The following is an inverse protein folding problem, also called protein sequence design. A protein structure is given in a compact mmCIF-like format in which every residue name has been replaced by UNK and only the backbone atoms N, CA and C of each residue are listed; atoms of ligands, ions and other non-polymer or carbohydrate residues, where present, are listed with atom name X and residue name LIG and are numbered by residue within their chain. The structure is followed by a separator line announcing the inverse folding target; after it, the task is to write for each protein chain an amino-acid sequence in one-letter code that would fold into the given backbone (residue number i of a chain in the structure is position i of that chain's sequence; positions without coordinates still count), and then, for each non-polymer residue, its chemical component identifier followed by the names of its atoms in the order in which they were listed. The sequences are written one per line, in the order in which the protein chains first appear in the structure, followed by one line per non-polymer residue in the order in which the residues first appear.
data_IF_800147105397
#
_entry.id   IF_800147105397
#
_cell.length_a   1.000
_cell.length_b   1.000
_cell.length_c   1.000
_cell.angle_alpha   90.00
_cell.angle_beta   90.00
_cell.angle_gamma   90.00
#
_symmetry.space_group_name_H-M   'P 1'
#
loop_
_entity.id
_entity.type
_entity.pdbx_description
1 polymer ?
#
# COMPACT_ATOMS: atom_id res chain seq x y z
N UNK A 1 9.44 15.60 -41.22
CA UNK A 1 10.43 14.32 -40.31
C UNK A 1 9.51 14.04 -38.77
N UNK A 2 8.89 12.40 -38.61
CA UNK A 2 7.65 12.23 -37.77
C UNK A 2 9.23 11.51 -37.02
N UNK A 3 9.41 12.03 -35.46
CA UNK A 3 10.37 12.02 -34.69
C UNK A 3 9.80 10.47 -34.11
N UNK A 4 10.23 9.05 -34.04
CA UNK A 4 9.68 7.73 -33.47
C UNK A 4 10.14 8.40 -32.35
N UNK A 5 9.44 8.10 -31.33
CA UNK A 5 9.56 7.80 -30.10
C UNK A 5 10.50 6.55 -29.60
N UNK A 6 11.57 6.49 -29.49
CA UNK A 6 12.41 5.13 -29.13
C UNK A 6 11.59 5.25 -27.33
N UNK A 7 10.93 4.51 -27.37
CA UNK A 7 10.57 3.80 -25.78
C UNK A 7 12.14 3.13 -25.41
N UNK A 8 12.52 2.89 -24.43
CA UNK A 8 13.96 2.65 -23.80
C UNK A 8 13.37 1.16 -23.36
N UNK A 9 14.50 -0.02 -23.80
CA UNK A 9 14.10 -0.78 -23.41
C UNK A 9 13.81 -1.28 -22.33
N UNK A 10 12.67 -2.16 -22.05
CA UNK A 10 12.33 -2.90 -20.92
C UNK A 10 13.33 -3.61 -20.08
N UNK A 11 14.12 -3.69 -20.65
CA UNK A 11 15.43 -4.82 -20.52
C UNK A 11 16.22 -4.00 -19.22
N UNK A 12 16.19 -2.69 -19.37
CA UNK A 12 16.42 -1.57 -18.29
C UNK A 12 16.02 -1.79 -16.59
N UNK A 13 14.38 -1.67 -16.78
CA UNK A 13 13.67 -1.67 -15.17
C UNK A 13 13.70 -2.76 -14.76
N UNK A 14 13.37 -3.89 -15.58
CA UNK A 14 13.89 -5.33 -14.95
C UNK A 14 14.84 -5.73 -14.48
N UNK A 15 16.04 -5.05 -15.12
CA UNK A 15 17.25 -5.29 -14.24
C UNK A 15 17.44 -4.51 -13.26
N UNK A 16 17.27 -3.67 -13.09
CA UNK A 16 17.23 -2.24 -11.80
C UNK A 16 16.33 -3.16 -11.23
N UNK A 17 15.28 -3.47 -11.14
CA UNK A 17 14.21 -4.14 -10.54
C UNK A 17 14.77 -5.38 -9.50
N UNK A 18 15.79 -6.34 -10.50
CA UNK A 18 15.97 -7.33 -10.14
C UNK A 18 17.55 -7.21 -8.87
N UNK A 19 18.13 -5.87 -9.37
CA UNK A 19 19.15 -5.45 -8.56
C UNK A 19 18.76 -5.05 -7.01
N UNK A 20 17.45 -4.72 -6.97
CA UNK A 20 16.61 -3.81 -5.83
C UNK A 20 16.23 -4.83 -5.10
N UNK A 21 16.08 -5.86 -5.66
CA UNK A 21 15.34 -7.25 -5.21
C UNK A 21 16.32 -7.90 -4.45
N UNK A 22 17.57 -8.18 -4.85
CA UNK A 22 18.59 -8.52 -4.41
C UNK A 22 19.18 -7.63 -3.22
N UNK A 23 19.18 -6.24 -3.01
CA UNK A 23 19.37 -5.36 -2.14
C UNK A 23 18.80 -5.44 -0.81
N UNK A 24 19.48 -5.29 0.51
CA UNK A 24 18.73 -4.79 1.93
C UNK A 24 17.32 -4.45 1.79
N UNK A 25 17.48 -3.49 0.94
CA UNK A 25 16.08 -2.60 1.03
C UNK A 25 15.08 -3.26 0.32
N UNK A 26 15.69 -4.22 -0.71
CA UNK A 26 14.42 -5.20 -1.29
C UNK A 26 14.30 -6.67 -0.63
N UNK A 27 15.11 -6.88 0.08
CA UNK A 27 14.62 -8.16 1.49
C UNK A 27 14.04 -7.75 2.61
N UNK A 28 14.00 -6.02 2.96
CA UNK A 28 13.45 -5.59 4.19
C UNK A 28 12.04 -5.48 3.60
N UNK A 29 11.64 -4.82 2.26
CA UNK A 29 10.64 -4.50 1.66
C UNK A 29 9.77 -5.96 1.33
N UNK A 30 10.05 -6.94 1.32
CA UNK A 30 9.83 -7.84 1.13
C UNK A 30 9.11 -8.62 2.27
N UNK A 31 10.06 -8.78 3.29
CA UNK A 31 9.75 -8.99 4.62
C UNK A 31 8.57 -8.29 5.25
N UNK A 32 8.63 -6.80 4.84
CA UNK A 32 7.41 -6.07 4.99
C UNK A 32 6.36 -6.01 4.80
N UNK A 33 6.11 -6.69 3.15
CA UNK A 33 4.90 -7.16 2.56
C UNK A 33 4.64 -8.07 3.49
N UNK A 34 4.87 -9.21 3.35
CA UNK A 34 4.62 -10.33 3.98
C UNK A 34 3.93 -10.13 5.73
N UNK A 35 4.88 -9.18 6.60
CA UNK A 35 4.69 -9.32 7.89
C UNK A 35 2.70 -8.39 7.42
N UNK A 36 2.60 -7.29 6.60
CA UNK A 36 1.63 -6.44 6.49
C UNK A 36 0.09 -7.50 6.47
N UNK A 37 0.58 -8.49 5.15
CA UNK A 37 -0.13 -9.02 4.76
C UNK A 37 -0.66 -10.57 5.84
N UNK A 38 0.06 -10.69 6.60
CA UNK A 38 -0.17 -11.77 7.94
C UNK A 38 -0.97 -10.70 8.67
N UNK A 39 -0.53 -9.56 8.68
CA UNK A 39 -1.07 -8.68 10.11
C UNK A 39 -2.67 -8.12 9.78
N UNK A 40 -2.79 -8.24 8.80
CA UNK A 40 -4.13 -7.85 7.77
C UNK A 40 -5.22 -8.92 7.69
N UNK A 41 -4.56 -10.24 7.62
CA UNK A 41 -5.98 -11.10 7.65
C UNK A 41 -6.76 -11.31 8.69
N UNK A 42 -7.68 -11.45 8.00
CA UNK A 42 -9.10 -11.41 8.32
C UNK A 42 -9.63 -9.87 8.51
N UNK A 43 -8.71 -9.12 8.10
CA UNK A 43 -9.29 -7.57 8.30
C UNK A 43 -10.38 -7.25 7.00
N UNK A 44 -11.12 -5.96 7.22
CA UNK A 44 -12.15 -5.47 6.34
C UNK A 44 -11.55 -4.12 6.01
N UNK A 45 -12.51 -3.46 5.36
CA UNK A 45 -12.33 -1.66 5.57
C UNK A 45 -13.57 -1.16 5.45
N UNK A 46 -13.48 -0.24 6.12
CA UNK A 46 -14.41 0.84 6.51
C UNK A 46 -14.23 2.22 5.27
N UNK A 47 -14.62 2.14 3.91
CA UNK A 47 -14.25 3.12 3.42
C UNK A 47 -14.78 4.68 3.36
N UNK A 48 -16.11 4.52 4.37
CA UNK A 48 -16.77 6.01 4.82
C UNK A 48 -15.94 6.66 5.44
N UNK A 49 -15.69 5.83 6.58
CA UNK A 49 -14.66 6.39 7.87
C UNK A 49 -13.35 6.22 7.64
N UNK A 50 -12.64 5.90 6.71
CA UNK A 50 -11.27 5.47 6.18
C UNK A 50 -10.29 4.97 7.11
N UNK A 51 -10.96 3.74 7.53
CA UNK A 51 -10.68 2.81 8.42
C UNK A 51 -10.33 1.49 8.12
N UNK A 52 -9.22 0.85 8.70
CA UNK A 52 -8.92 -0.71 8.84
C UNK A 52 -9.97 -1.69 9.81
N UNK A 53 -10.34 -1.72 9.82
CA UNK A 53 -11.54 -2.87 10.97
C UNK A 53 -10.57 -4.26 10.73
N UNK A 54 -9.43 -4.36 11.87
CA UNK A 54 -8.60 -5.44 12.27
C UNK A 54 -9.77 -6.94 12.69
N UNK A 55 -8.86 -7.87 12.53
CA UNK A 55 -9.50 -9.33 13.12
C UNK A 55 -9.86 -9.26 14.59
N UNK A 56 -9.46 -8.39 14.97
CA UNK A 56 -9.83 -8.03 16.69
C UNK A 56 -10.86 -7.27 17.20
N UNK A 57 -11.57 -6.56 15.87
CA UNK A 57 -12.43 -5.62 15.88
C UNK A 57 -11.77 -4.14 15.89
N UNK A 58 -10.74 -3.56 16.14
CA UNK A 58 -10.19 -2.15 16.52
C UNK A 58 -10.29 -1.69 14.81
N UNK A 59 -10.61 -0.43 15.08
CA UNK A 59 -10.61 -0.05 13.89
C UNK A 59 -9.96 1.02 14.01
N UNK A 60 -8.90 0.89 12.74
CA UNK A 60 -7.29 1.75 12.80
C UNK A 60 -7.05 2.74 11.49
N UNK A 61 -6.49 4.14 11.28
CA UNK A 61 -6.33 4.31 10.20
C UNK A 61 -4.68 3.64 9.70
N UNK A 62 -4.62 4.31 8.15
CA UNK A 62 -3.29 3.84 7.87
C UNK A 62 -2.05 3.44 8.62
N UNK A 63 -1.72 5.06 9.14
CA UNK A 63 -0.73 5.21 10.40
C UNK A 63 -0.70 4.50 11.46
N UNK A 64 -2.22 4.43 11.89
CA UNK A 64 -2.21 3.78 13.25
C UNK A 64 -1.98 2.14 13.06
N UNK A 65 -2.10 1.70 11.80
CA UNK A 65 -2.50 0.45 11.47
C UNK A 65 -0.49 0.15 11.13
N UNK A 66 -0.06 0.85 10.88
CA UNK A 66 1.31 0.70 10.57
C UNK A 66 2.15 1.02 11.64
N UNK A 67 1.95 1.85 12.53
CA UNK A 67 2.61 1.93 14.50
C UNK A 67 2.46 0.80 15.17
N UNK A 68 1.33 -0.13 14.75
CA UNK A 68 0.91 -0.95 15.29
C UNK A 68 1.50 -2.00 14.47
N UNK A 69 2.07 -2.27 13.54
CA UNK A 69 2.95 -3.44 12.82
C UNK A 69 4.53 -3.17 12.96
N UNK A 70 4.11 -1.49 13.44
CA UNK A 70 5.67 -1.47 13.68
C UNK A 70 6.15 -1.77 14.68
N UNK A 71 5.56 -1.36 15.84
CA UNK A 71 5.69 -2.10 17.21
C UNK A 71 6.04 -3.99 17.57
N UNK A 72 5.51 -4.59 16.45
CA UNK A 72 5.58 -5.78 17.03
C UNK A 72 6.47 -6.47 15.82
N UNK A 73 6.98 -5.75 14.87
CA UNK A 73 8.24 -6.13 13.95
C UNK A 73 9.38 -5.45 13.83
N UNK A 74 9.29 -4.40 14.40
CA UNK A 74 10.23 -3.27 14.27
C UNK A 74 10.97 -2.45 12.50
N UNK A 75 10.00 -3.14 12.18
CA UNK A 75 10.31 -2.57 10.41
C UNK A 75 9.78 -1.34 10.08
N UNK A 76 10.58 -0.24 9.50
CA UNK A 76 10.67 1.03 8.71
C UNK A 76 8.79 1.21 8.81
N UNK A 77 8.30 2.70 9.47
CA UNK A 77 6.87 2.44 9.03
C UNK A 77 6.57 3.10 8.13
N UNK A 78 7.35 3.86 6.93
CA UNK A 78 6.86 4.03 5.81
C UNK A 78 7.34 2.58 4.70
N UNK A 79 7.26 1.99 4.97
CA UNK A 79 7.60 0.50 3.82
C UNK A 79 6.58 0.21 4.71
N UNK A 80 6.04 0.14 5.59
CA UNK A 80 4.55 -0.99 6.35
C UNK A 80 3.52 0.34 5.69
N UNK A 81 3.21 1.77 5.78
CA UNK A 81 2.27 2.20 5.36
C UNK A 81 2.26 1.88 3.52
N UNK A 82 3.37 2.09 2.70
CA UNK A 82 3.53 1.78 1.23
C UNK A 82 2.85 0.39 1.35
N UNK A 83 3.54 -0.66 1.95
CA UNK A 83 2.62 -2.36 2.00
C UNK A 83 1.29 -2.12 2.36
N UNK A 84 0.84 -1.49 3.67
CA UNK A 84 -1.17 -1.00 3.43
C UNK A 84 -1.60 -0.65 2.34
N UNK A 85 -1.10 0.48 1.85
CA UNK A 85 -1.67 0.94 0.74
C UNK A 85 -1.80 -0.05 -0.82
N UNK A 86 -0.50 -0.81 -0.73
CA UNK A 86 -0.45 -1.80 -1.84
C UNK A 86 -1.51 -2.69 -1.94
N UNK A 87 -1.80 -3.54 -0.37
CA UNK A 87 -2.50 -4.37 -0.20
C UNK A 87 -4.37 -3.78 -0.01
N UNK A 88 -4.55 -2.47 0.12
CA UNK A 88 -5.35 -1.96 -0.16
C UNK A 88 -6.49 -1.74 -1.71
N UNK A 89 -4.69 -1.31 -2.15
CA UNK A 89 -5.43 -1.14 -4.02
C UNK A 89 -5.58 -2.29 -5.00
N UNK A 90 -4.32 -3.25 -4.03
CA UNK A 90 -4.44 -4.39 -5.19
C UNK A 90 -4.94 -5.93 -4.55
N UNK A 91 -5.13 -6.01 -3.44
CA UNK A 91 -5.48 -7.23 -2.27
C UNK A 91 -6.68 -7.20 -1.68
N UNK A 92 -7.24 -6.30 -1.37
CA UNK A 92 -8.67 -5.87 -0.14
C UNK A 92 -9.65 -6.25 -1.71
N UNK A 93 -10.40 -7.39 -1.23
CA UNK A 93 -11.79 -7.19 -2.36
C UNK A 93 -13.46 -7.29 -1.57
N UNK A 94 -13.87 -6.62 -1.25
CA UNK A 94 -14.89 -6.43 -0.44
C UNK A 94 -16.04 -7.33 -1.33
N UNK A 95 -16.86 -8.15 0.02
CA UNK A 95 -17.70 -8.63 -0.65
C UNK A 95 -18.61 -8.51 -1.40
N UNK A 96 -19.89 -9.23 -1.94
CA UNK A 96 -21.20 -8.54 -2.25
C UNK A 96 -21.28 -7.44 -3.02
N UNK A 97 -20.48 -6.64 -3.52
CA UNK A 97 -20.34 -5.74 -4.40
C UNK A 97 -20.64 -6.27 -5.93
N UNK A 98 -21.47 -5.10 -6.31
CA UNK A 98 -21.19 -5.57 -8.32
C UNK A 98 -20.32 -4.55 -8.78
N UNK A 99 -20.19 -4.72 -10.41
CA UNK A 99 -18.85 -4.05 -11.16
C UNK A 99 -18.94 -2.39 -10.87
N UNK A 100 -20.09 -2.08 -10.83
CA UNK A 100 -20.41 -0.29 -10.92
C UNK A 100 -20.11 -0.28 -8.99
N UNK A 101 -20.38 -0.95 -8.18
CA UNK A 101 -19.96 -0.78 -6.59
C UNK A 101 -18.60 -1.13 -6.23
N UNK A 102 -17.82 -1.90 -7.08
CA UNK A 102 -16.60 -2.54 -7.37
C UNK A 102 -15.67 -0.80 -7.56
N UNK A 103 -15.97 -0.52 -8.94
CA UNK A 103 -15.26 1.16 -9.50
C UNK A 103 -15.22 1.98 -8.56
N UNK A 104 -16.86 1.94 -8.29
CA UNK A 104 -17.03 3.47 -6.53
C UNK A 104 -16.00 3.20 -5.69
N UNK A 105 -16.15 1.81 -5.50
CA UNK A 105 -15.45 1.16 -3.88
C UNK A 105 -13.43 1.62 -4.25
N UNK A 106 -13.18 1.36 -5.59
CA UNK A 106 -11.58 1.00 -5.87
C UNK A 106 -11.48 2.90 -6.05
N UNK A 107 -12.47 3.70 -6.73
CA UNK A 107 -12.02 4.98 -6.83
C UNK A 107 -11.84 5.70 -5.19
N UNK A 108 -12.91 5.27 -4.16
CA UNK A 108 -12.83 6.16 -2.83
C UNK A 108 -11.40 5.72 -2.39
N UNK A 109 -10.89 4.70 -2.46
CA UNK A 109 -9.89 3.52 -1.83
C UNK A 109 -8.52 4.48 -2.48
N UNK A 110 -8.71 4.62 -3.77
CA UNK A 110 -7.31 5.81 -4.51
C UNK A 110 -7.22 7.27 -3.80
N UNK A 111 -8.86 7.52 -3.34
CA UNK A 111 -8.65 8.93 -3.36
C UNK A 111 -8.48 9.21 -1.62
N UNK A 112 -8.34 8.25 -0.94
CA UNK A 112 -8.30 7.69 0.46
C UNK A 112 -6.48 7.67 0.37
N UNK A 113 -5.86 7.47 -0.87
CA UNK A 113 -4.47 6.63 -0.70
C UNK A 113 -3.99 8.36 -0.50
N UNK A 114 -4.17 9.09 -1.79
CA UNK A 114 -3.24 10.03 -2.40
C UNK A 114 -4.02 11.24 -1.21
N UNK A 115 -4.68 11.15 -0.32
CA UNK A 115 -4.87 12.22 1.01
C UNK A 115 -4.04 11.46 1.84
N UNK A 116 -3.54 10.29 1.97
CA UNK A 116 -3.03 10.16 2.73
C UNK A 116 -1.08 10.04 2.10
N UNK A 117 -0.72 10.55 1.17
CA UNK A 117 0.35 10.52 0.76
C UNK A 117 0.60 12.27 0.83
N UNK A 118 -0.78 12.98 0.51
CA UNK A 118 -0.63 14.46 0.73
C UNK A 118 -0.02 15.33 2.29
N UNK A 119 -0.72 14.42 3.40
CA UNK A 119 -1.20 14.45 4.64
C UNK A 119 0.90 14.08 4.90
N UNK A 120 1.48 12.86 4.61
CA UNK A 120 2.54 12.81 4.85
C UNK A 120 3.62 13.87 4.84
N UNK A 121 3.64 13.96 3.19
CA UNK A 121 4.44 15.04 2.57
C UNK A 121 4.17 16.63 3.05
N UNK A 122 3.07 16.62 3.64
CA UNK A 122 3.25 17.90 4.68
C UNK A 122 3.77 18.16 5.75
N UNK A 123 3.50 16.84 6.64
CA UNK A 123 3.94 16.61 7.60
C UNK A 123 5.65 16.32 8.05
N UNK A 124 6.36 16.13 6.73
CA UNK A 124 7.68 15.89 6.40
C UNK A 124 8.32 17.73 6.33
N UNK A 125 7.46 18.16 6.38
CA UNK A 125 8.18 19.74 6.31
C UNK A 125 8.25 21.16 7.33
N UNK A 126 8.04 20.17 8.27
CA UNK A 126 7.88 20.97 9.79
C UNK A 126 8.98 20.34 10.99
#
# INVERSE_FOLDING_TARGET
MKMKRTQPPETDFMEGFGQWLESEEGLQSQEAVDCVYDALDGASVDIAEKKIIWSDGQQLTIEQSAERIHRETNLCQDTIISHIIGWLQMEYVPEGLDDEQMEMFESRINAWVEECEVIRTQSARF
#
